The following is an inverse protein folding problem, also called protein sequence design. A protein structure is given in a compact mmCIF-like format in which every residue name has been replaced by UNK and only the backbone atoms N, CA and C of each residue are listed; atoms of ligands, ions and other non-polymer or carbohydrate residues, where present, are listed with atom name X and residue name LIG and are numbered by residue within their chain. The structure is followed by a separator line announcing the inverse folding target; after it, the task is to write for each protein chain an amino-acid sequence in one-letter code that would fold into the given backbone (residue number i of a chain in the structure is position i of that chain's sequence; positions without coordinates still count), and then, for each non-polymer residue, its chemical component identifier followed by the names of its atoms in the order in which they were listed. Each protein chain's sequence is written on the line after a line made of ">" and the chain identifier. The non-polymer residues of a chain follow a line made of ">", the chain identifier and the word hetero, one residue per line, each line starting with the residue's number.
data_IF_727681933748
#
_entry.id   IF_727681933748
#
_cell.length_a   1.000
_cell.length_b   1.000
_cell.length_c   1.000
_cell.angle_alpha   90.00
_cell.angle_beta   90.00
_cell.angle_gamma   90.00
#
_symmetry.space_group_name_H-M   'P 1'
#
loop_
_entity.id
_entity.type
_entity.pdbx_description
1 polymer ?
#
# COMPACT_ATOMS: atom_id res chain seq x y z
N UNK A 1 5.82 22.66 10.70
CA UNK A 1 6.19 21.18 10.94
C UNK A 1 5.80 19.85 10.68
N UNK A 2 4.56 19.83 11.46
CA UNK A 2 3.83 18.67 10.31
C UNK A 2 3.77 18.01 8.90
N UNK A 3 3.03 19.72 8.09
CA UNK A 3 3.10 19.12 6.92
C UNK A 3 4.62 18.82 6.55
N UNK A 4 6.11 19.07 6.46
CA UNK A 4 7.25 19.18 6.10
C UNK A 4 7.59 17.65 6.44
N UNK A 5 6.73 16.49 7.46
CA UNK A 5 6.93 15.83 7.51
C UNK A 5 6.12 14.24 6.82
N UNK A 6 4.95 15.44 6.42
CA UNK A 6 4.33 14.67 5.36
C UNK A 6 4.39 15.03 4.10
N UNK A 7 4.90 15.76 3.29
CA UNK A 7 5.70 16.25 2.52
C UNK A 7 7.22 15.05 2.17
N UNK A 8 8.11 15.11 3.31
CA UNK A 8 9.15 14.48 3.12
C UNK A 8 8.67 12.66 3.25
N UNK A 9 8.02 12.16 3.91
CA UNK A 9 7.87 11.28 3.90
C UNK A 9 6.99 10.69 2.86
N UNK A 10 5.90 11.46 2.13
CA UNK A 10 5.18 11.07 1.17
C UNK A 10 5.99 11.28 -0.14
N UNK A 11 7.16 12.37 -0.64
CA UNK A 11 7.70 12.04 -1.41
C UNK A 11 8.99 10.68 -1.23
N UNK A 12 9.53 10.24 -0.24
CA UNK A 12 9.75 8.45 -0.42
C UNK A 12 8.84 7.35 0.00
N UNK A 13 7.71 7.94 0.02
CA UNK A 13 6.83 6.71 -0.36
C UNK A 13 6.74 6.42 -1.88
N UNK A 14 6.62 7.66 -2.16
CA UNK A 14 6.19 8.20 -3.84
C UNK A 14 7.41 7.58 -5.14
N UNK A 15 8.56 7.90 -4.26
CA UNK A 15 10.37 7.00 -4.49
C UNK A 15 9.73 5.71 -4.58
N UNK A 16 9.78 5.18 -3.80
CA UNK A 16 9.95 3.78 -3.68
C UNK A 16 8.51 3.13 -4.17
N UNK A 17 7.22 3.58 -4.89
CA UNK A 17 5.83 3.05 -4.88
C UNK A 17 6.62 3.52 -6.94
N UNK A 18 7.64 4.12 -7.31
CA UNK A 18 8.33 4.33 -8.62
C UNK A 18 9.05 3.49 -9.09
N UNK A 19 9.98 3.28 -8.47
CA UNK A 19 11.14 2.24 -8.17
C UNK A 19 10.16 1.11 -8.48
N UNK A 20 9.45 0.23 -7.64
CA UNK A 20 8.88 -0.91 -7.70
C UNK A 20 7.89 -1.04 -8.90
N UNK A 21 7.56 0.06 -9.38
CA UNK A 21 6.71 0.23 -10.62
C UNK A 21 7.91 0.06 -12.17
N UNK A 22 8.95 0.51 -12.21
CA UNK A 22 9.66 0.06 -13.02
C UNK A 22 10.31 -1.07 -13.12
N UNK A 23 10.90 -1.39 -11.89
CA UNK A 23 11.41 -3.04 -11.58
C UNK A 23 10.13 -3.43 -11.89
N UNK A 24 9.03 -3.72 -11.83
CA UNK A 24 8.14 -4.81 -11.98
C UNK A 24 7.87 -4.44 -13.53
N UNK A 25 7.68 -3.66 -13.91
CA UNK A 25 7.58 -3.31 -15.54
C UNK A 25 8.30 -4.31 -16.23
N UNK A 26 9.67 -4.52 -15.47
CA UNK A 26 10.53 -5.19 -16.50
C UNK A 26 10.79 -6.65 -16.39
N UNK A 27 10.49 -7.37 -15.34
CA UNK A 27 10.55 -8.82 -14.43
C UNK A 27 8.99 -9.15 -14.68
N UNK A 28 7.68 -8.69 -14.68
CA UNK A 28 6.73 -9.51 -14.75
C UNK A 28 6.02 -9.07 -16.33
N UNK A 29 5.94 -8.58 -17.07
CA UNK A 29 5.47 -7.69 -17.87
C UNK A 29 4.12 -6.79 -17.66
N UNK A 30 3.18 -6.41 -18.49
CA UNK A 30 2.23 -5.35 -18.09
C UNK A 30 0.09 -6.39 -19.00
N UNK A 31 1.00 -7.44 -18.57
CA UNK A 31 -0.33 -8.51 -18.92
C UNK A 31 -0.81 -8.54 -17.40
N UNK A 32 -0.64 -7.59 -16.32
CA UNK A 32 -1.66 -7.43 -15.25
C UNK A 32 -0.43 -6.84 -13.99
N UNK A 33 -1.39 -5.79 -13.20
CA UNK A 33 -0.94 -4.75 -12.97
C UNK A 33 -0.30 -5.00 -11.61
N UNK A 34 0.72 -6.04 -11.67
CA UNK A 34 1.39 -6.44 -10.39
C UNK A 34 2.18 -5.04 -9.66
N UNK A 35 2.94 -4.12 -9.88
CA UNK A 35 3.05 -3.35 -9.16
C UNK A 35 2.48 -3.06 -8.30
N UNK A 36 1.06 -2.30 -8.53
CA UNK A 36 -0.35 -1.34 -7.98
C UNK A 36 -1.08 -2.48 -6.82
N UNK A 37 -0.91 -3.74 -7.60
CA UNK A 37 -1.47 -4.89 -6.42
C UNK A 37 -0.44 -5.19 -5.04
N UNK A 38 1.22 -5.04 -5.37
CA UNK A 38 1.87 -5.36 -4.35
C UNK A 38 2.06 -4.25 -3.69
N UNK A 39 2.29 -2.87 -3.97
CA UNK A 39 2.71 -1.86 -3.27
C UNK A 39 1.28 -1.68 -2.32
N UNK A 40 0.36 -1.98 -2.48
CA UNK A 40 -0.97 -1.47 -1.68
C UNK A 40 -1.55 -3.17 -0.78
N UNK A 41 -0.89 -4.27 -1.39
CA UNK A 41 -1.34 -5.23 -0.79
C UNK A 41 -0.17 -5.48 0.55
N UNK A 42 1.41 -5.03 0.14
CA UNK A 42 2.18 -4.79 0.73
C UNK A 42 2.24 -3.85 2.11
N UNK A 43 1.54 -2.87 1.62
CA UNK A 43 1.35 -1.38 2.35
C UNK A 43 0.51 -1.45 3.72
N UNK A 44 -0.67 -2.31 3.37
CA UNK A 44 -1.42 -2.43 3.96
C UNK A 44 -1.10 -3.45 5.37
N UNK A 45 0.08 -4.22 4.84
CA UNK A 45 0.37 -5.29 5.93
C UNK A 45 0.66 -4.43 6.71
N UNK A 46 2.03 -3.08 6.36
CA UNK A 46 2.93 -2.70 7.23
C UNK A 46 2.15 -1.69 7.52
N UNK A 47 1.15 -0.82 7.04
CA UNK A 47 -0.08 -0.48 7.92
C UNK A 47 -0.28 -0.66 9.13
N UNK A 48 -1.23 -1.92 9.15
CA UNK A 48 -1.26 -2.98 10.48
C UNK A 48 -0.16 -3.12 11.29
N UNK A 49 1.02 -3.58 10.81
CA UNK A 49 2.08 -3.37 11.83
C UNK A 49 2.38 -2.02 12.58
N UNK A 50 2.36 -0.97 11.79
CA UNK A 50 2.41 0.06 12.66
C UNK A 50 1.30 0.44 13.25
N UNK A 51 0.40 0.22 12.88
CA UNK A 51 -1.20 0.83 13.92
C UNK A 51 -1.40 -0.39 15.21
N UNK A 52 -0.96 -1.77 15.11
CA UNK A 52 -1.05 -2.54 15.86
C UNK A 52 0.52 -1.98 17.20
N UNK A 53 1.53 -1.71 16.73
CA UNK A 53 2.34 -1.38 17.78
C UNK A 53 2.35 -0.24 18.49
N UNK A 54 1.51 1.14 17.62
CA UNK A 54 1.02 2.30 18.43
C UNK A 54 0.12 1.82 19.20
N UNK A 55 -1.07 0.83 19.26
CA UNK A 55 -1.99 0.44 20.19
C UNK A 55 -1.92 0.10 21.14
N UNK A 56 -0.64 -0.83 21.39
CA UNK A 56 -0.11 -1.56 22.32
C UNK A 56 0.79 -0.04 22.98
N UNK A 57 1.69 0.49 22.37
CA UNK A 57 2.93 1.25 23.19
C UNK A 57 2.21 2.64 23.78
N UNK A 58 0.82 2.97 23.67
CA UNK A 58 0.31 3.95 24.75
C UNK A 58 0.68 5.14 24.64
N UNK A 59 1.79 5.80 23.43
CA UNK A 59 2.10 7.12 23.64
C UNK A 59 3.04 7.31 22.08
N UNK A 60 2.45 7.04 21.22
CA UNK A 60 3.50 7.29 20.23
C UNK A 60 3.27 8.68 19.89
N UNK A 61 4.02 9.53 19.55
CA UNK A 61 3.79 10.89 19.11
C UNK A 61 3.50 11.33 17.59
N UNK A 62 2.37 11.79 17.47
CA UNK A 62 1.44 12.43 16.20
C UNK A 62 2.47 12.37 15.14
N UNK A 63 3.80 13.16 15.30
CA UNK A 63 5.06 13.63 14.53
C UNK A 63 5.35 12.02 13.73
N UNK A 64 5.37 11.21 14.32
CA UNK A 64 5.71 9.49 14.32
C UNK A 64 4.89 9.13 13.08
N UNK A 65 3.32 9.04 13.63
CA UNK A 65 2.24 8.71 12.71
C UNK A 65 2.27 9.42 10.98
N UNK A 66 2.31 11.11 11.69
CA UNK A 66 1.91 11.42 10.31
C UNK A 66 2.90 10.92 9.17
N UNK A 67 4.26 10.86 9.73
CA UNK A 67 5.70 10.26 9.12
C UNK A 67 5.45 8.69 8.30
N UNK A 68 5.00 7.86 9.12
CA UNK A 68 5.21 6.96 8.67
C UNK A 68 3.96 6.59 7.59
N UNK A 69 2.93 7.02 8.35
CA UNK A 69 1.33 6.47 8.03
C UNK A 69 0.53 7.35 6.82
N UNK A 70 0.78 8.31 7.18
CA UNK A 70 0.41 9.47 6.62
C UNK A 70 1.47 9.80 5.08
N UNK A 71 2.59 9.86 5.39
CA UNK A 71 3.62 10.06 4.35
C UNK A 71 4.24 9.24 3.82
N UNK A 72 4.69 8.09 4.54
CA UNK A 72 5.55 7.24 3.70
C UNK A 72 4.23 6.12 2.65
N UNK A 73 3.49 5.79 3.92
CA UNK A 73 2.30 4.59 3.12
C UNK A 73 1.79 5.34 2.46
N UNK A 74 0.98 6.45 2.36
CA UNK A 74 0.33 7.36 1.54
C UNK A 74 0.88 7.58 0.39
N UNK A 75 2.15 8.35 0.09
CA UNK A 75 2.81 8.26 -0.67
C UNK A 75 3.45 6.89 -1.46
N UNK A 76 3.28 5.92 -0.91
CA UNK A 76 3.68 4.49 -1.12
C UNK A 76 2.69 3.57 -1.97
N UNK A 77 1.09 3.68 -1.32
CA UNK A 77 0.07 3.44 -2.09
C UNK A 77 -0.58 3.92 -2.82
N UNK A 78 -1.50 3.49 -3.42
CA UNK A 78 -2.36 4.38 -4.33
C UNK A 78 -3.70 3.10 -4.77
N UNK A 79 -4.65 4.47 -4.74
CA UNK A 79 -5.74 4.14 -5.40
C UNK A 79 -6.69 4.31 -6.07
N UNK A 80 -5.33 5.51 -6.87
CA UNK A 80 -5.99 6.03 -7.97
C UNK A 80 -5.48 5.40 -9.07
N UNK A 81 -4.20 4.56 -9.24
CA UNK A 81 -2.91 3.92 -10.12
C UNK A 81 -4.55 2.23 -9.96
N UNK A 82 -4.35 2.45 -8.74
CA UNK A 82 -5.55 1.09 -8.55
C UNK A 82 -7.14 0.69 -10.07
N UNK A 83 -7.49 2.11 -9.37
CA UNK A 83 -8.89 2.58 -10.72
C UNK A 83 -8.32 2.46 -11.80
N UNK A 84 -7.49 3.40 -12.53
CA UNK A 84 -6.78 3.11 -13.29
C UNK A 84 -6.22 1.87 -14.42
N UNK A 85 -5.52 0.84 -13.71
CA UNK A 85 -5.48 -0.98 -13.98
C UNK A 85 -6.76 -1.29 -14.05
N UNK A 86 -7.22 -1.28 -13.18
CA UNK A 86 -9.36 -2.11 -13.56
C UNK A 86 -9.66 -1.30 -14.28
N UNK A 87 -9.29 -0.13 -14.81
CA UNK A 87 -10.63 0.44 -16.03
C UNK A 87 -9.36 0.01 -17.32
N UNK A 88 -8.21 -0.40 -17.54
CA UNK A 88 -7.41 -0.58 -18.57
C UNK A 88 -7.19 -2.06 -18.53
N UNK A 89 -7.96 -3.25 -17.17
CA UNK A 89 -8.12 -4.37 -17.82
C UNK A 89 -10.01 -4.50 -18.25
N UNK A 90 -10.75 -3.73 -17.54
CA UNK A 90 -11.96 -3.83 -18.47
C UNK A 90 -12.20 -3.05 -20.17
N UNK A 91 -11.41 -2.27 -20.37
CA UNK A 91 -11.31 -1.99 -21.68
C UNK A 91 -10.79 -2.91 -22.54
N UNK A 92 -9.58 -3.38 -22.01
CA UNK A 92 -9.21 -4.52 -23.35
C UNK A 92 -9.85 -5.76 -23.39
N UNK A 93 -11.17 -6.02 -22.96
CA UNK A 93 -11.56 -6.95 -23.10
C UNK A 93 -11.30 -8.15 -21.78
N UNK A 94 -10.23 -7.34 -20.85
CA UNK A 94 -9.88 -8.59 -19.65
C UNK A 94 -10.83 -8.58 -18.34
N UNK A 95 -12.55 -9.23 -18.02
CA UNK A 95 -12.98 -9.24 -17.55
C UNK A 95 -12.41 -10.21 -16.18
N UNK A 96 -12.46 -11.22 -16.45
CA UNK A 96 -11.37 -12.23 -15.22
C UNK A 96 -10.81 -11.77 -14.83
N UNK A 97 -9.88 -11.03 -15.33
CA UNK A 97 -8.45 -10.18 -14.71
C UNK A 97 -8.97 -8.84 -13.99
N UNK A 98 -9.92 -8.23 -14.77
CA UNK A 98 -10.67 -7.37 -13.94
C UNK A 98 -10.88 -7.45 -12.69
N UNK A 99 -12.00 -8.65 -12.48
CA UNK A 99 -12.53 -8.81 -11.65
C UNK A 99 -11.63 -9.54 -10.37
N UNK A 100 -10.33 -10.29 -10.47
CA UNK A 100 -9.48 -11.00 -10.00
C UNK A 100 -8.65 -9.92 -9.36
N UNK A 101 -8.70 -8.90 -10.10
CA UNK A 101 -7.33 -7.64 -9.51
C UNK A 101 -8.04 -7.12 -8.59
N UNK A 102 -9.38 -6.63 -9.06
CA UNK A 102 -10.11 -6.02 -7.90
C UNK A 102 -10.48 -6.32 -7.14
N UNK A 103 -11.19 -7.58 -6.64
CA UNK A 103 -11.07 -8.63 -5.64
C UNK A 103 -10.06 -8.69 -4.76
N UNK A 104 -9.06 -9.17 -5.55
CA UNK A 104 -7.46 -10.13 -4.59
C UNK A 104 -7.39 -8.74 -4.41
N UNK A 105 -7.30 -7.40 -4.79
CA UNK A 105 -6.33 -6.13 -4.26
C UNK A 105 -7.03 -6.13 -2.84
N UNK A 106 -8.45 -5.73 -2.69
CA UNK A 106 -9.27 -5.30 -1.61
C UNK A 106 -9.39 -6.46 -0.70
N UNK A 107 -9.12 -7.87 -0.79
CA UNK A 107 -9.34 -8.82 0.11
C UNK A 107 -8.32 -8.78 0.62
N UNK A 108 -7.16 -8.64 -0.26
CA UNK A 108 -5.82 -8.96 0.49
C UNK A 108 -5.05 -7.96 1.39
N UNK A 109 -5.61 -6.88 0.79
CA UNK A 109 -4.95 -5.31 1.66
C UNK A 109 -5.75 -5.30 2.40
N UNK A 110 -6.82 -5.78 2.85
CA UNK A 110 -7.87 -5.84 4.32
C UNK A 110 -6.80 -6.86 5.20
N UNK A 111 -6.50 -8.59 4.39
CA UNK A 111 -6.43 -9.35 5.04
C UNK A 111 -5.06 -8.76 5.69
N UNK A 112 -4.12 -8.62 5.07
CA UNK A 112 -2.68 -7.99 4.91
C UNK A 112 -2.39 -7.24 6.19
N UNK A 113 -3.92 -6.04 6.28
CA UNK A 113 -3.80 -5.27 7.56
C UNK A 113 -4.31 -5.80 8.93
N UNK A 114 -5.03 -6.66 8.77
CA UNK A 114 -5.31 -7.17 9.80
C UNK A 114 -4.15 -7.91 10.29
N UNK A 115 -3.84 -9.18 9.30
CA UNK A 115 -2.51 -10.03 9.52
C UNK A 115 -1.26 -8.98 10.39
N UNK A 116 -1.28 -7.79 10.04
CA UNK A 116 -0.11 -6.86 10.85
C UNK A 116 -0.36 -6.61 12.04
N UNK A 117 -1.73 -6.25 12.09
CA UNK A 117 -2.15 -6.04 13.52
C UNK A 117 -2.31 -7.15 14.26
N UNK A 118 -2.57 -7.82 14.33
CA UNK A 118 -2.36 -9.49 14.95
C UNK A 118 -1.01 -9.74 15.51
N UNK A 119 -0.14 -10.02 14.37
CA UNK A 119 0.98 -10.38 14.78
C UNK A 119 1.74 -9.21 15.89
N UNK A 120 1.97 -8.06 15.56
CA UNK A 120 1.72 -7.36 16.67
C UNK A 120 1.09 -7.85 18.27
N UNK A 121 0.12 -7.65 18.51
CA UNK A 121 -0.72 -8.17 19.33
C UNK A 121 0.37 -9.32 19.64
N UNK A 122 0.01 -10.31 18.88
CA UNK A 122 1.01 -11.79 19.08
C UNK A 122 2.34 -11.74 20.08
N UNK A 123 3.16 -10.81 19.32
CA UNK A 123 4.75 -10.94 19.94
C UNK A 123 4.82 -9.38 21.07
N UNK A 124 3.43 -9.05 21.64
CA UNK A 124 3.98 -7.97 22.62
C UNK A 124 2.62 -7.97 23.73
#
# INVERSE_FOLDING_TARGET
>A
MTYLLVFFGGGLGAMFRHFINTVSGRMLGTAFPYHTFFINVSGSLVMGLIAGYFAFKGGSSQNVRLFLMTGILGGYTTFSAFSLDAALLYERGALGLAALYVIGSVVLAIAGLFAGMALIRAVT
#
